data_IF_945608794224
#
_entry.id   IF_945608794224
#
_cell.length_a   1.000
_cell.length_b   1.000
_cell.length_c   1.000
_cell.angle_alpha   90.00
_cell.angle_beta   90.00
_cell.angle_gamma   90.00
#
_symmetry.space_group_name_H-M   'P 1'
#
loop_
_entity.id
_entity.type
_entity.pdbx_description
1 polymer ?
#
# COMPACT_ATOMS: atom_id res chain seq x y z
N UNK A 1 -71.73 -25.01 11.74
CA UNK A 1 -72.28 -24.37 11.66
C UNK A 1 -73.25 -24.27 12.81
N UNK A 2 -74.35 -23.62 13.28
CA UNK A 2 -74.85 -23.37 14.60
C UNK A 2 -76.39 -24.12 13.63
N UNK A 3 -77.35 -24.03 14.86
CA UNK A 3 -78.80 -25.26 14.38
C UNK A 3 -79.52 -24.48 13.52
N UNK A 4 -78.78 -23.23 13.14
CA UNK A 4 -80.01 -22.52 11.88
C UNK A 4 -79.20 -22.26 10.60
N UNK A 5 -78.26 -22.95 10.81
CA UNK A 5 -77.51 -22.57 9.42
C UNK A 5 -76.17 -21.68 9.07
N UNK A 6 -76.07 -21.38 10.16
CA UNK A 6 -74.97 -20.09 9.91
C UNK A 6 -73.04 -20.32 10.40
N UNK A 7 -72.62 -20.17 9.54
CA UNK A 7 -71.14 -20.45 9.70
C UNK A 7 -70.44 -19.47 10.69
N UNK A 8 -70.00 -20.78 11.85
CA UNK A 8 -69.35 -20.28 13.63
C UNK A 8 -67.95 -20.14 13.03
N UNK A 9 -67.25 -20.35 12.16
CA UNK A 9 -65.88 -19.71 11.91
C UNK A 9 -65.55 -19.31 10.45
N UNK A 10 -65.52 -18.14 9.96
CA UNK A 10 -65.44 -16.87 8.98
C UNK A 10 -63.88 -16.37 9.19
N UNK A 11 -63.12 -16.87 8.95
CA UNK A 11 -61.76 -16.04 9.06
C UNK A 11 -61.56 -15.19 8.20
N UNK A 12 -62.08 -14.56 8.12
CA UNK A 12 -61.35 -13.44 7.23
C UNK A 12 -60.34 -13.10 6.32
N UNK A 13 -59.98 -14.10 5.40
CA UNK A 13 -58.75 -14.07 4.80
C UNK A 13 -58.78 -12.88 3.73
N UNK A 14 -59.70 -12.36 3.44
CA UNK A 14 -59.44 -11.56 1.97
C UNK A 14 -59.09 -9.98 2.88
N UNK A 15 -58.21 -9.56 3.59
CA UNK A 15 -57.43 -8.80 3.83
C UNK A 15 -56.91 -7.89 2.80
N UNK A 16 -57.83 -7.46 1.41
CA UNK A 16 -57.56 -7.06 0.11
C UNK A 16 -57.39 -5.67 0.60
N UNK A 17 -55.74 -5.34 -0.12
CA UNK A 17 -55.35 -4.15 0.33
C UNK A 17 -56.59 -3.00 -0.42
N UNK A 18 -57.41 -2.20 -0.14
CA UNK A 18 -58.14 -1.48 -0.63
C UNK A 18 -57.85 0.16 -1.23
N UNK A 19 -56.73 0.28 -0.82
CA UNK A 19 -56.22 1.56 -1.47
C UNK A 19 -54.60 1.80 -0.78
N UNK A 20 -54.00 2.81 -1.57
CA UNK A 20 -52.55 2.77 -1.47
C UNK A 20 -52.64 4.62 -1.74
N UNK A 21 -51.96 5.13 -0.88
CA UNK A 21 -52.12 6.58 -0.53
C UNK A 21 -50.89 7.31 -0.06
N UNK A 22 -50.08 8.01 -0.69
CA UNK A 22 -49.10 9.00 -0.22
C UNK A 22 -49.21 10.21 0.15
N UNK A 23 -48.76 10.46 1.42
CA UNK A 23 -49.30 11.95 2.25
C UNK A 23 -47.95 12.43 3.00
N UNK A 24 -47.72 13.29 2.61
CA UNK A 24 -45.75 13.73 3.36
C UNK A 24 -45.25 13.17 3.42
N UNK A 25 -44.63 11.62 2.24
CA UNK A 25 -43.71 11.01 2.66
C UNK A 25 -44.21 9.76 3.45
N UNK A 26 -45.10 9.33 4.04
CA UNK A 26 -45.63 8.50 4.36
C UNK A 26 -47.01 7.40 3.73
N UNK A 27 -46.89 6.22 3.26
CA UNK A 27 -47.16 5.41 2.62
C UNK A 27 -48.54 4.70 3.74
N UNK A 28 -50.28 5.34 3.22
CA UNK A 28 -50.99 4.43 4.01
C UNK A 28 -51.30 3.15 3.32
N UNK A 29 -51.92 2.32 3.96
CA UNK A 29 -52.23 0.95 3.36
C UNK A 29 -53.37 0.64 3.88
N UNK A 30 -55.09 0.19 3.38
CA UNK A 30 -55.63 0.40 4.18
C UNK A 30 -56.59 -1.33 3.37
N UNK A 31 -56.21 -1.70 5.25
CA UNK A 31 -57.03 -3.52 4.92
C UNK A 31 -58.58 -3.23 5.50
N UNK A 32 -59.21 -4.07 4.54
CA UNK A 32 -60.40 -4.27 4.95
C UNK A 32 -61.52 -4.18 5.66
N UNK A 33 -60.53 -4.80 7.00
CA UNK A 33 -60.92 -4.18 8.35
C UNK A 33 -60.27 -3.24 9.32
N UNK A 34 -60.83 -2.03 8.85
CA UNK A 34 -60.45 -0.57 9.44
C UNK A 34 -59.39 -0.41 10.27
N UNK A 35 -58.59 -0.77 10.10
CA UNK A 35 -57.05 -0.66 10.59
C UNK A 35 -56.41 -0.15 9.69
N UNK A 36 -56.14 1.25 9.66
CA UNK A 36 -55.22 1.83 9.08
C UNK A 36 -53.50 1.56 9.40
N UNK A 37 -52.52 1.06 8.89
CA UNK A 37 -51.48 0.84 8.86
C UNK A 37 -50.64 2.09 8.49
N UNK A 38 -49.79 2.70 9.17
CA UNK A 38 -49.11 3.94 8.67
C UNK A 38 -47.66 3.77 8.90
N UNK A 39 -47.11 3.59 7.33
CA UNK A 39 -45.82 3.43 7.73
C UNK A 39 -44.88 4.48 6.82
N UNK A 40 -44.14 5.16 7.14
CA UNK A 40 -43.04 6.45 6.80
C UNK A 40 -42.31 5.69 5.44
N UNK A 41 -42.62 6.57 4.14
CA UNK A 41 -41.76 5.52 2.96
C UNK A 41 -39.88 5.71 3.35
N UNK A 42 -39.90 7.26 3.77
CA UNK A 42 -38.51 7.14 4.46
C UNK A 42 -38.12 5.91 5.23
N UNK A 43 -38.80 5.25 6.50
CA UNK A 43 -38.67 4.01 7.15
C UNK A 43 -38.37 3.03 6.17
N UNK A 44 -38.95 2.45 5.06
CA UNK A 44 -39.02 1.87 4.30
C UNK A 44 -37.58 1.94 3.55
N UNK A 45 -37.78 3.12 2.49
CA UNK A 45 -36.45 3.57 1.86
C UNK A 45 -35.12 3.44 2.66
N UNK A 46 -35.39 4.15 4.35
CA UNK A 46 -33.78 4.01 4.60
C UNK A 46 -33.56 2.32 5.16
N UNK A 47 -34.73 1.35 5.46
CA UNK A 47 -34.60 0.05 5.77
C UNK A 47 -34.08 -0.58 4.72
N UNK A 48 -34.35 -0.72 3.34
CA UNK A 48 -33.99 -1.10 1.94
C UNK A 48 -32.94 -1.06 2.28
N UNK A 49 -32.45 0.35 2.04
CA UNK A 49 -30.94 0.97 2.08
C UNK A 49 -29.67 0.35 3.06
N UNK A 50 -30.31 0.53 4.30
CA UNK A 50 -29.69 -0.25 5.37
C UNK A 50 -29.37 -2.17 5.30
N UNK A 51 -30.54 -2.49 5.03
CA UNK A 51 -30.57 -3.94 4.68
C UNK A 51 -29.10 -4.45 3.47
N UNK A 52 -29.72 -3.37 2.17
CA UNK A 52 -28.82 -3.93 1.30
C UNK A 52 -27.00 -3.13 1.50
N UNK A 53 -26.89 -2.07 2.13
CA UNK A 53 -25.71 -1.69 2.76
C UNK A 53 -24.89 -3.32 3.59
N UNK A 54 -25.72 -3.29 4.42
CA UNK A 54 -25.41 -4.48 5.22
C UNK A 54 -25.74 -5.86 4.35
N UNK A 55 -25.61 -6.08 3.43
CA UNK A 55 -25.72 -7.11 3.08
C UNK A 55 -25.00 -7.18 1.82
N UNK A 56 -24.41 -5.89 1.20
CA UNK A 56 -23.31 -5.70 0.22
C UNK A 56 -22.03 -5.77 0.79
N UNK A 57 -22.08 -5.21 2.76
CA UNK A 57 -20.77 -5.10 3.59
C UNK A 57 -20.77 -6.73 3.82
N UNK A 58 -21.56 -7.37 4.12
CA UNK A 58 -21.35 -8.68 4.99
C UNK A 58 -20.91 -9.71 3.77
N UNK A 59 -21.56 -9.78 2.76
CA UNK A 59 -20.72 -10.33 1.03
C UNK A 59 -19.59 -9.70 0.43
N UNK A 60 -19.12 -8.66 0.07
CA UNK A 60 -18.02 -8.07 -0.48
C UNK A 60 -16.95 -8.29 0.61
N UNK A 61 -17.01 -7.24 2.06
CA UNK A 61 -16.37 -7.87 3.18
C UNK A 61 -15.61 -9.20 3.03
N UNK A 62 -16.88 -10.09 3.29
CA UNK A 62 -16.48 -11.48 3.33
C UNK A 62 -16.03 -12.38 2.11
N UNK A 63 -16.23 -11.93 0.84
CA UNK A 63 -14.97 -12.30 -0.21
C UNK A 63 -13.98 -11.74 0.05
N UNK A 64 -13.93 -10.53 0.13
CA UNK A 64 -12.61 -9.31 0.32
C UNK A 64 -11.72 -10.31 1.64
N UNK A 65 -12.14 -10.64 2.89
CA UNK A 65 -11.41 -11.08 3.87
C UNK A 65 -11.20 -12.80 3.44
N UNK A 66 -12.06 -13.72 2.79
CA UNK A 66 -11.60 -14.93 2.37
C UNK A 66 -10.57 -14.82 1.20
N UNK A 67 -10.70 -14.11 0.08
CA UNK A 67 -10.10 -13.94 -0.77
C UNK A 67 -8.52 -13.74 0.03
N UNK A 68 -8.16 -12.42 0.69
CA UNK A 68 -7.12 -12.45 1.76
C UNK A 68 -6.29 -13.56 2.55
N UNK A 69 -7.88 -14.22 3.24
CA UNK A 69 -6.78 -15.45 3.96
C UNK A 69 -6.29 -16.38 3.07
N UNK A 70 -6.77 -16.58 2.22
CA UNK A 70 -6.32 -17.64 0.58
C UNK A 70 -4.84 -16.91 0.25
N UNK A 71 -4.67 -15.52 0.14
CA UNK A 71 -3.59 -14.77 -0.18
C UNK A 71 -2.11 -14.81 1.46
N UNK A 72 -2.66 -14.84 2.70
CA UNK A 72 -1.63 -15.60 3.60
C UNK A 72 -1.25 -17.15 3.55
N UNK A 73 -2.23 -17.88 2.65
CA UNK A 73 -2.00 -19.60 3.27
C UNK A 73 -0.35 -19.93 2.40
N UNK A 74 0.02 -18.99 1.35
CA UNK A 74 1.17 -19.62 0.62
C UNK A 74 2.53 -19.37 1.32
N UNK A 75 3.11 -20.44 1.50
CA UNK A 75 4.70 -20.57 2.73
C UNK A 75 5.48 -19.36 2.03
N UNK A 76 5.68 -19.52 0.31
CA UNK A 76 6.88 -19.68 -0.16
C UNK A 76 6.58 -17.67 -0.29
N UNK A 77 4.95 -17.35 -0.78
CA UNK A 77 4.95 -16.26 -0.50
C UNK A 77 4.94 -15.12 0.90
N UNK A 78 4.71 -15.72 1.59
CA UNK A 78 5.23 -15.02 3.32
C UNK A 78 6.49 -14.95 3.61
N UNK A 79 7.56 -16.04 2.92
CA UNK A 79 8.58 -16.09 3.34
C UNK A 79 9.39 -14.90 2.45
N UNK A 80 9.07 -14.57 1.02
CA UNK A 80 9.36 -13.00 0.08
C UNK A 80 9.05 -12.34 1.00
N UNK A 81 7.42 -11.79 1.22
CA UNK A 81 7.37 -10.60 2.25
C UNK A 81 7.90 -10.61 3.11
N UNK A 82 8.24 -11.33 4.29
CA UNK A 82 9.07 -11.62 5.49
C UNK A 82 10.66 -10.89 5.19
N UNK A 83 11.17 -11.77 3.92
CA UNK A 83 12.24 -11.39 3.70
C UNK A 83 12.87 -9.59 3.61
N UNK A 84 11.46 -9.35 2.61
CA UNK A 84 11.56 -8.20 2.11
C UNK A 84 11.08 -7.07 3.35
N UNK A 85 10.38 -7.04 4.35
CA UNK A 85 10.41 -6.48 5.57
C UNK A 85 11.24 -6.91 6.56
N UNK A 86 12.68 -7.58 6.65
CA UNK A 86 13.49 -7.91 6.85
C UNK A 86 15.31 -6.92 6.13
N UNK A 87 14.52 -7.34 5.13
CA UNK A 87 15.60 -6.38 3.83
C UNK A 87 15.20 -5.34 2.91
N UNK A 88 14.69 -4.33 3.23
CA UNK A 88 14.05 -3.42 2.71
C UNK A 88 14.87 -2.70 1.41
N UNK A 89 14.17 -2.46 0.48
CA UNK A 89 15.14 -2.29 -0.77
C UNK A 89 15.65 -3.50 -1.40
N UNK A 90 15.61 -4.62 -1.00
CA UNK A 90 16.03 -6.06 -1.79
C UNK A 90 15.59 -6.03 -3.07
N UNK A 91 16.38 -6.88 -3.92
CA UNK A 91 15.68 -7.00 -5.35
C UNK A 91 15.46 -8.65 -5.43
N UNK A 92 14.98 -8.80 -6.76
CA UNK A 92 14.63 -9.86 -6.87
C UNK A 92 15.03 -11.11 -6.86
N UNK A 93 16.56 -10.71 -7.80
CA UNK A 93 18.10 -11.92 -7.30
C UNK A 93 18.44 -12.17 -6.09
N UNK A 94 18.33 -11.19 -4.75
CA UNK A 94 19.05 -10.84 -3.83
C UNK A 94 17.38 -12.14 -3.04
N UNK A 95 16.30 -11.50 -3.21
CA UNK A 95 15.64 -12.58 -2.94
C UNK A 95 15.26 -14.49 -3.20
N UNK A 96 15.47 -14.43 -4.80
CA UNK A 96 15.64 -15.73 -5.09
C UNK A 96 16.76 -16.30 -4.89
N UNK A 97 17.70 -15.84 -4.86
CA UNK A 97 19.11 -16.41 -4.12
C UNK A 97 18.93 -16.68 -2.74
N UNK A 98 18.67 -15.94 -1.82
CA UNK A 98 18.68 -16.03 -0.04
C UNK A 98 17.83 -16.54 -0.34
N UNK A 99 16.51 -17.58 -0.52
CA UNK A 99 15.20 -17.98 0.07
C UNK A 99 15.57 -19.05 -0.74
N UNK A 100 16.63 -19.43 -1.85
CA UNK A 100 16.53 -20.69 -2.69
C UNK A 100 15.42 -21.15 -3.44
N UNK A 101 14.56 -19.61 -3.76
CA UNK A 101 13.45 -20.00 -4.49
C UNK A 101 13.90 -19.38 -6.00
N UNK A 102 12.93 -19.99 -6.87
CA UNK A 102 13.31 -19.69 -8.33
C UNK A 102 12.60 -18.57 -9.04
N UNK A 103 13.69 -17.74 -9.91
CA UNK A 103 13.13 -16.54 -10.13
C UNK A 103 11.87 -16.56 -10.93
N UNK A 104 11.43 -17.22 -11.51
CA UNK A 104 9.80 -17.10 -12.32
C UNK A 104 8.61 -17.11 -10.94
N UNK A 105 9.14 -18.20 -10.03
CA UNK A 105 8.13 -18.21 -8.51
C UNK A 105 8.37 -17.06 -8.03
N UNK A 106 9.75 -16.34 -7.69
CA UNK A 106 9.66 -15.01 -7.01
C UNK A 106 9.18 -13.65 -7.83
N UNK A 107 9.07 -13.75 -9.03
CA UNK A 107 8.28 -12.76 -9.84
C UNK A 107 6.85 -12.85 -9.54
N UNK A 108 6.13 -13.69 -9.46
CA UNK A 108 5.21 -14.21 -9.85
C UNK A 108 4.64 -14.07 -8.29
N UNK A 109 5.22 -14.50 -7.21
CA UNK A 109 5.11 -13.75 -5.72
C UNK A 109 5.05 -12.12 -5.39
N UNK A 110 6.07 -11.79 -6.15
CA UNK A 110 5.91 -10.08 -6.30
C UNK A 110 5.68 -9.44 -6.91
N UNK A 111 4.78 -10.24 -7.83
CA UNK A 111 3.29 -9.50 -8.60
C UNK A 111 1.77 -9.51 -7.54
N UNK A 112 1.70 -10.71 -6.82
CA UNK A 112 0.64 -11.12 -6.22
C UNK A 112 1.08 -10.27 -4.81
N UNK A 113 1.62 -9.81 -4.06
CA UNK A 113 2.15 -8.90 -2.95
C UNK A 113 2.01 -7.71 -3.48
N UNK A 114 2.29 -6.83 -5.04
CA UNK A 114 2.14 -5.94 -5.13
C UNK A 114 1.02 -5.44 -5.36
N UNK A 115 -0.38 -6.61 -6.43
CA UNK A 115 -1.53 -6.43 -6.32
C UNK A 115 -2.07 -6.27 -5.61
N UNK A 116 -1.97 -7.13 -4.14
CA UNK A 116 -2.46 -6.71 -2.97
C UNK A 116 -1.93 -5.65 -1.72
N UNK A 117 -1.32 -4.96 -2.39
CA UNK A 117 -0.48 -3.28 -1.91
C UNK A 117 0.27 -3.86 -0.48
N UNK A 118 0.87 -5.18 -0.60
CA UNK A 118 1.49 -5.54 0.71
C UNK A 118 3.09 -5.04 0.59
N UNK A 119 3.57 -4.54 -0.56
CA UNK A 119 4.60 -4.18 -1.17
C UNK A 119 4.81 -2.94 -2.01
N UNK A 120 5.49 -2.10 -2.08
CA UNK A 120 5.53 -1.27 -3.05
C UNK A 120 7.10 -1.28 -4.13
N UNK A 121 6.86 -1.90 -5.78
CA UNK A 121 8.21 -1.82 -6.40
C UNK A 121 8.53 -0.28 -6.13
N UNK A 122 9.93 0.00 -6.21
CA UNK A 122 10.32 1.30 -6.67
C UNK A 122 11.32 1.10 -7.07
N UNK A 123 11.49 2.44 -7.91
CA UNK A 123 12.54 2.18 -8.91
C UNK A 123 13.56 3.74 -9.40
N UNK A 124 14.82 3.92 -8.46
CA UNK A 124 15.33 4.91 -8.49
C UNK A 124 15.77 5.24 -9.66
N UNK A 125 16.25 4.30 -10.70
CA UNK A 125 16.58 4.74 -12.20
C UNK A 125 16.09 3.35 -12.96
N UNK A 126 16.40 3.06 -13.85
CA UNK A 126 15.75 2.11 -15.15
C UNK A 126 16.05 0.95 -15.11
N UNK A 127 17.26 0.77 -14.31
CA UNK A 127 17.56 -0.68 -14.16
C UNK A 127 17.49 -1.33 -12.92
N UNK A 128 17.17 -1.19 -12.01
CA UNK A 128 17.16 -1.69 -10.65
C UNK A 128 15.63 -1.27 -9.88
N UNK A 129 15.01 -2.48 -9.90
CA UNK A 129 13.85 -2.41 -9.10
C UNK A 129 14.17 -3.16 -7.85
N UNK A 130 13.76 -2.06 -7.06
CA UNK A 130 13.51 -2.41 -5.48
C UNK A 130 12.50 -2.56 -4.78
N UNK A 131 12.05 -3.37 -3.69
CA UNK A 131 10.91 -3.89 -2.90
C UNK A 131 11.06 -3.02 -1.81
N UNK A 132 9.96 -3.12 -1.19
CA UNK A 132 9.87 -2.09 -0.10
C UNK A 132 8.26 -2.70 0.60
N UNK A 133 8.05 -2.81 2.12
CA UNK A 133 6.74 -2.65 2.55
C UNK A 133 5.64 -1.84 2.67
N UNK A 134 4.65 -1.91 2.37
CA UNK A 134 3.48 -0.90 2.04
C UNK A 134 2.98 -0.63 3.64
N UNK A 135 3.88 -0.71 4.23
CA UNK A 135 3.28 -0.39 6.04
C UNK A 135 3.24 1.31 6.70
N UNK A 136 3.96 1.78 5.61
CA UNK A 136 4.04 3.36 5.80
C UNK A 136 5.29 3.53 6.12
N UNK A 137 6.16 2.87 6.20
CA UNK A 137 7.32 2.67 6.74
C UNK A 137 8.77 3.96 5.91
N UNK A 138 8.19 3.74 4.83
CA UNK A 138 9.28 4.15 3.84
C UNK A 138 8.44 5.71 3.34
N UNK A 139 8.69 6.70 2.83
CA UNK A 139 8.22 7.58 2.13
C UNK A 139 9.14 7.83 0.87
N UNK A 140 9.09 7.83 -0.33
CA UNK A 140 9.61 8.34 -0.90
C UNK A 140 11.00 8.60 -1.19
N UNK A 141 11.78 9.32 -0.36
CA UNK A 141 12.95 9.85 -0.17
C UNK A 141 13.29 8.59 0.47
N UNK A 142 12.66 8.20 1.58
CA UNK A 142 13.71 6.92 1.80
C UNK A 142 14.07 5.60 0.88
N UNK A 143 12.94 5.24 0.55
CA UNK A 143 12.77 4.79 -0.89
C UNK A 143 13.85 5.05 -1.51
N UNK A 144 14.13 6.38 -2.16
CA UNK A 144 15.12 6.31 -2.96
C UNK A 144 16.35 6.34 -2.00
N UNK A 145 16.66 6.70 -1.23
CA UNK A 145 17.99 7.03 -0.52
C UNK A 145 18.86 5.21 -0.14
N UNK A 146 17.60 4.35 0.31
CA UNK A 146 18.05 2.99 0.83
C UNK A 146 17.97 2.39 -1.21
N UNK A 147 17.26 2.72 -2.06
CA UNK A 147 17.82 1.92 -3.07
C UNK A 147 18.91 2.35 -3.83
N UNK A 148 19.61 3.98 -3.58
CA UNK A 148 20.61 4.33 -4.05
C UNK A 148 22.12 3.55 -2.78
N UNK A 149 21.93 3.45 -1.62
CA UNK A 149 22.94 2.89 -0.65
C UNK A 149 22.47 1.12 -0.91
N UNK A 150 21.67 0.77 -1.52
CA UNK A 150 22.03 -1.21 -1.84
C UNK A 150 22.96 -1.20 -2.76
N UNK A 151 23.41 0.22 -3.60
CA UNK A 151 24.20 0.30 -5.03
C UNK A 151 25.67 0.56 -3.53
N UNK A 152 26.93 -0.36 -3.76
CA UNK A 152 27.72 -0.44 -2.84
C UNK A 152 28.78 1.16 -2.75
N UNK A 153 29.37 1.62 -4.43
CA UNK A 153 29.95 2.33 -4.59
C UNK A 153 28.97 4.06 -4.28
N UNK A 154 27.81 3.46 -4.06
CA UNK A 154 26.87 4.99 -4.19
C UNK A 154 26.99 5.09 -2.82
N UNK A 155 26.55 3.72 -1.67
CA UNK A 155 26.44 3.74 -0.13
C UNK A 155 27.78 4.33 0.12
N UNK A 156 29.35 3.97 -0.44
CA UNK A 156 30.23 4.13 0.15
C UNK A 156 30.90 5.99 -0.18
N UNK A 157 30.41 6.44 -0.93
CA UNK A 157 30.28 8.18 -1.17
C UNK A 157 29.48 8.84 -0.16
N UNK A 158 28.41 8.57 0.35
CA UNK A 158 27.23 8.99 0.98
C UNK A 158 27.96 8.65 2.41
N UNK A 159 28.38 7.57 2.80
CA UNK A 159 28.95 7.41 4.24
C UNK A 159 30.09 8.43 4.33
N UNK A 160 31.15 8.63 3.15
CA UNK A 160 32.01 9.29 3.26
C UNK A 160 31.70 10.78 3.35
N UNK A 161 30.63 11.04 2.81
CA UNK A 161 29.70 12.80 2.86
C UNK A 161 29.10 12.70 3.57
N UNK A 162 28.59 11.82 4.54
CA UNK A 162 28.21 12.22 5.55
C UNK A 162 28.45 12.37 7.00
N UNK A 163 30.14 12.02 6.93
CA UNK A 163 31.34 11.99 8.38
C UNK A 163 31.67 13.28 7.55
N UNK A 164 32.30 13.74 6.36
CA UNK A 164 33.10 14.70 5.90
C UNK A 164 32.11 15.31 4.58
N UNK A 165 31.32 16.23 4.79
CA UNK A 165 30.81 16.75 3.70
C UNK A 165 31.97 17.93 3.07
N UNK A 166 31.78 18.49 2.11
CA UNK A 166 32.50 19.01 1.23
C UNK A 166 33.85 18.96 0.81
N UNK A 167 34.03 17.54 0.48
CA UNK A 167 35.22 16.95 -0.28
C UNK A 167 34.58 17.11 -1.94
N UNK A 168 36.05 16.75 -2.58
CA UNK A 168 36.58 16.93 -4.12
C UNK A 168 36.21 15.91 -4.68
N UNK A 169 35.89 15.44 -5.86
CA UNK A 169 36.08 14.45 -6.69
C UNK A 169 37.57 13.92 -6.43
N UNK A 170 38.50 14.19 -6.46
CA UNK A 170 40.05 13.48 -6.31
C UNK A 170 40.00 12.98 -4.71
N UNK A 171 39.54 13.93 -3.63
CA UNK A 171 39.97 13.43 -2.21
C UNK A 171 38.77 12.53 -2.28
N UNK A 172 37.76 12.64 -2.54
CA UNK A 172 36.45 11.36 -2.73
C UNK A 172 37.19 10.00 -2.47
N UNK A 173 37.78 10.16 -4.27
CA UNK A 173 38.58 8.88 -5.29
C UNK A 173 39.39 8.01 -4.10
N UNK A 174 40.53 9.03 -3.05
CA UNK A 174 41.27 8.56 -2.16
C UNK A 174 40.61 7.97 -1.07
N UNK A 175 39.74 8.89 -0.58
CA UNK A 175 39.25 8.47 0.95
C UNK A 175 38.14 7.08 0.29
N UNK A 176 37.98 6.44 -0.85
CA UNK A 176 37.41 5.46 -1.51
C UNK A 176 38.65 4.21 -1.57
N UNK A 177 39.51 4.49 -2.08
CA UNK A 177 40.36 3.75 -3.00
C UNK A 177 40.19 3.27 -4.66
N UNK A 178 39.31 4.33 -4.97
CA UNK A 178 38.78 4.33 -5.98
C UNK A 178 39.29 4.94 -7.19
N UNK A 179 39.00 4.35 -8.88
CA UNK A 179 39.18 6.09 -9.47
C UNK A 179 38.57 7.44 -9.71
N UNK A 180 39.09 7.90 -9.97
CA UNK A 180 38.49 9.56 -10.27
C UNK A 180 37.48 9.47 -11.38
N UNK A 181 37.75 8.88 -12.04
CA UNK A 181 36.28 8.02 -13.12
C UNK A 181 35.26 7.90 -12.72
N UNK A 182 35.31 6.71 -11.88
CA UNK A 182 34.35 6.26 -10.88
C UNK A 182 33.82 6.69 -10.42
N UNK A 183 34.84 7.37 -9.66
CA UNK A 183 33.92 8.04 -8.86
C UNK A 183 32.89 9.17 -9.37
N UNK A 184 33.73 10.31 -9.89
CA UNK A 184 32.80 10.78 -10.55
C UNK A 184 31.51 10.79 -11.48
N UNK A 185 31.53 9.80 -11.99
CA UNK A 185 30.11 9.04 -12.34
C UNK A 185 29.10 8.94 -11.19
N UNK A 186 29.82 8.12 -10.49
CA UNK A 186 28.70 7.90 -9.29
C UNK A 186 28.33 8.70 -8.60
N UNK A 187 29.06 9.82 -8.27
CA UNK A 187 28.54 11.44 -7.71
C UNK A 187 27.50 11.76 -8.53
N UNK A 188 27.97 12.06 -10.09
CA UNK A 188 26.90 12.63 -11.33
C UNK A 188 25.79 11.59 -11.29
N UNK A 189 25.44 10.59 -11.19
CA UNK A 189 24.21 9.55 -10.49
C UNK A 189 23.43 10.14 -9.37
N UNK A 190 24.06 10.74 -8.18
CA UNK A 190 23.68 11.14 -7.00
C UNK A 190 22.91 12.59 -7.30
N UNK A 191 24.15 13.47 -7.85
CA UNK A 191 23.51 15.01 -8.28
C UNK A 191 22.13 15.11 -8.94
N UNK A 192 22.35 13.77 -10.25
CA UNK A 192 21.06 13.41 -10.96
C UNK A 192 19.88 13.12 -10.47
N UNK A 193 19.67 12.44 -8.97
CA UNK A 193 18.97 11.71 -8.19
C UNK A 193 18.73 13.61 -7.00
N UNK A 194 19.06 14.26 -6.67
CA UNK A 194 19.11 15.63 -6.26
C UNK A 194 19.68 15.35 -4.56
N UNK A 195 20.39 14.32 -4.62
CA UNK A 195 20.31 14.14 -3.10
C UNK A 195 21.70 14.13 -2.64
N UNK A 196 22.57 14.66 -3.96
CA UNK A 196 24.02 15.17 -3.73
C UNK A 196 23.86 16.53 -4.58
N UNK A 197 24.77 17.84 -3.66
CA UNK A 197 24.88 19.12 -4.35
C UNK A 197 26.27 19.20 -4.70
N UNK A 198 26.74 20.22 -5.73
CA UNK A 198 27.25 20.35 -6.21
C UNK A 198 27.72 21.88 -5.92
N UNK A 199 29.03 22.40 -5.15
CA UNK A 199 29.60 23.77 -4.53
C UNK A 199 30.90 23.99 -4.90
N UNK A 200 31.27 25.39 -5.57
CA UNK A 200 31.87 26.18 -5.88
C UNK A 200 32.28 26.64 -4.73
N UNK A 201 33.75 26.15 -4.37
CA UNK A 201 34.34 26.84 -3.08
C UNK A 201 35.33 28.04 -3.28
N UNK A 202 35.33 28.98 -2.39
CA UNK A 202 35.98 30.34 -3.26
C UNK A 202 37.48 30.25 -3.54
N UNK A 203 37.91 28.94 -3.28
CA UNK A 203 39.35 28.85 -4.12
C UNK A 203 39.58 27.99 -5.16
N UNK A 204 37.66 28.08 -5.76
CA UNK A 204 38.15 27.27 -6.93
C UNK A 204 37.57 25.90 -7.29
N UNK A 205 37.54 24.98 -6.03
CA UNK A 205 37.76 23.86 -6.17
C UNK A 205 36.02 23.31 -5.62
N UNK A 206 35.64 22.41 -6.61
CA UNK A 206 34.17 21.87 -6.95
C UNK A 206 34.37 20.94 -5.27
N UNK A 207 33.40 21.00 -4.71
CA UNK A 207 32.68 20.27 -3.72
C UNK A 207 31.19 19.93 -3.26
N UNK A 208 31.68 18.48 -3.08
CA UNK A 208 30.08 17.87 -2.95
C UNK A 208 29.44 17.56 -1.52
N UNK A 209 27.99 17.81 -1.07
CA UNK A 209 27.27 17.50 0.13
C UNK A 209 25.94 16.96 0.10
N UNK A 210 25.77 15.99 1.17
CA UNK A 210 24.77 15.52 0.72
C UNK A 210 23.47 16.72 1.42
N UNK A 211 22.64 17.06 0.07
CA UNK A 211 21.19 17.87 0.11
C UNK A 211 21.07 17.41 1.59
N UNK A 212 20.32 18.71 2.23
CA UNK A 212 20.03 18.76 3.41
C UNK A 212 18.64 18.07 3.64
N UNK A 213 17.78 17.88 2.78
CA UNK A 213 16.31 17.03 2.58
C UNK A 213 16.34 15.94 2.77
N UNK A 214 17.74 14.79 2.52
CA UNK A 214 18.13 13.94 2.41
C UNK A 214 18.82 13.32 4.11
N UNK A 215 19.40 14.71 4.26
CA UNK A 215 20.85 14.10 5.65
C UNK A 215 19.89 12.95 6.44
N UNK A 216 18.26 13.20 7.11
CA UNK A 216 18.16 12.70 7.80
C UNK A 216 17.76 11.04 7.47
N UNK A 217 16.96 10.64 6.32
CA UNK A 217 17.15 9.66 5.73
C UNK A 217 18.58 8.91 5.52
N UNK A 218 19.55 9.72 5.01
CA UNK A 218 20.93 8.99 4.57
C UNK A 218 21.66 8.38 6.12
N UNK A 219 21.22 9.15 7.24
CA UNK A 219 21.78 8.57 8.40
C UNK A 219 20.80 7.24 9.07
N UNK A 220 19.53 7.60 8.93
CA UNK A 220 18.49 6.50 9.10
C UNK A 220 19.16 5.30 8.27
N UNK A 221 19.28 5.61 6.55
CA UNK A 221 19.31 4.60 5.57
C UNK A 221 20.73 3.51 6.30
N UNK A 222 21.88 4.47 6.29
CA UNK A 222 22.92 3.87 6.95
C UNK A 222 22.87 2.72 8.01
N UNK A 223 22.55 3.25 8.89
CA UNK A 223 22.05 2.06 10.08
C UNK A 223 21.35 0.91 9.70
N UNK A 224 20.31 1.55 8.78
CA UNK A 224 19.50 0.28 8.38
C UNK A 224 20.57 -0.70 7.61
N UNK A 225 21.34 -0.19 7.15
CA UNK A 225 22.19 -1.32 5.84
C UNK A 225 24.06 -2.12 6.50
N UNK A 226 23.73 -1.72 7.33
CA UNK A 226 25.22 -2.27 8.36
C UNK A 226 25.00 -2.93 9.63
N UNK A 227 23.53 -3.31 9.45
CA UNK A 227 23.26 -4.35 9.65
C UNK A 227 23.46 -5.82 9.14
#
# INVERSE_FOLDING_TARGET
MDRDGRIIWARDTDTRVVGIQELNGTVLFGSGNSKVSAMNAGLIGGAIAAASYLFYRFFFFGAVARARARLDSNRNRNRVLEYIRKNPGASMFEIARDLSINMGTVRYHLLILSMNHRIVPFRADEKYVRYFTNAGSYGPEDQLMISLMRREPLKKILAVLQERPGLSNLELSRALDAHESSTMRNIKALIEKGVVNRSLQPDGKITYSINSKFCAQAHSALKLLDK
#
